data_IF_245484273069
#
_entry.id   IF_245484273069
#
_cell.length_a   1.000
_cell.length_b   1.000
_cell.length_c   1.000
_cell.angle_alpha   90.00
_cell.angle_beta   90.00
_cell.angle_gamma   90.00
#
_symmetry.space_group_name_H-M   'P 1'
#
loop_
_entity.id
_entity.type
_entity.pdbx_description
1 polymer ?
#
# COMPACT_ATOMS: atom_id res chain seq x y z
N UNK A 1 24.12 8.64 12.13
CA UNK A 1 23.23 8.46 11.03
C UNK A 1 22.81 7.30 10.78
N UNK A 2 21.57 6.95 10.49
CA UNK A 2 20.70 6.06 10.11
C UNK A 2 21.35 4.92 8.72
N UNK A 3 21.08 3.57 9.50
CA UNK A 3 21.41 3.18 8.07
C UNK A 3 21.17 3.10 6.77
N UNK A 4 21.56 3.01 5.74
CA UNK A 4 21.06 2.82 4.56
C UNK A 4 19.56 2.42 3.92
N UNK A 5 20.01 1.34 4.35
CA UNK A 5 18.29 0.80 4.82
C UNK A 5 17.56 1.26 4.91
N UNK A 6 17.91 1.89 6.52
CA UNK A 6 16.72 2.72 6.99
C UNK A 6 16.17 4.27 6.00
N UNK A 7 16.98 4.95 5.44
CA UNK A 7 16.56 5.51 4.96
C UNK A 7 15.72 5.24 3.26
N UNK A 8 16.32 4.06 3.47
CA UNK A 8 15.27 3.44 1.56
C UNK A 8 13.53 3.42 1.81
N UNK A 9 14.13 2.65 3.15
CA UNK A 9 12.57 2.05 3.82
C UNK A 9 11.52 3.23 4.23
N UNK A 10 11.81 4.07 4.55
CA UNK A 10 11.60 5.79 4.86
C UNK A 10 10.97 5.98 3.41
N UNK A 11 11.66 6.10 2.83
CA UNK A 11 11.63 6.76 1.28
C UNK A 11 10.32 5.83 0.64
N UNK A 12 10.46 5.01 0.44
CA UNK A 12 9.59 3.70 0.06
C UNK A 12 7.84 4.38 0.90
N UNK A 13 8.15 4.43 2.08
CA UNK A 13 6.73 4.49 3.14
C UNK A 13 6.36 5.91 2.90
N UNK A 14 7.21 6.88 2.11
CA UNK A 14 6.81 8.43 2.40
C UNK A 14 6.25 8.48 0.97
N UNK A 15 6.57 7.35 -0.37
CA UNK A 15 6.34 7.77 -1.66
C UNK A 15 5.28 6.80 -1.84
N UNK A 16 4.78 5.42 -1.06
CA UNK A 16 3.44 5.35 -0.25
C UNK A 16 1.88 6.20 0.00
N UNK A 17 2.35 7.21 1.46
CA UNK A 17 1.22 7.71 1.41
C UNK A 17 1.39 8.80 0.52
N UNK A 18 2.06 9.61 -0.42
CA UNK A 18 1.64 9.87 -1.27
C UNK A 18 1.05 9.81 -2.43
N UNK A 19 1.01 8.37 -2.80
CA UNK A 19 0.35 7.83 -3.62
C UNK A 19 -0.78 7.24 -3.58
N UNK A 20 -1.12 7.06 -2.00
CA UNK A 20 -2.21 7.04 -1.13
C UNK A 20 -2.80 8.31 -1.42
N UNK A 21 -2.43 9.59 -1.12
CA UNK A 21 -2.99 10.65 -1.06
C UNK A 21 -3.67 11.03 -2.17
N UNK A 22 -2.78 10.87 -3.32
CA UNK A 22 -2.97 11.02 -4.91
C UNK A 22 -4.05 10.24 -4.92
N UNK A 23 -4.61 9.64 -4.50
CA UNK A 23 -5.77 7.90 -4.59
C UNK A 23 -4.90 7.46 -6.05
N UNK A 24 -3.52 6.81 -6.19
CA UNK A 24 -3.24 6.31 -7.39
C UNK A 24 -2.75 5.02 -7.06
N UNK A 25 -4.02 4.40 -6.98
CA UNK A 25 -3.75 2.78 -6.67
C UNK A 25 -2.38 2.14 -7.10
N UNK A 26 -2.52 2.20 -8.89
CA UNK A 26 -1.25 1.88 -9.24
C UNK A 26 -0.22 2.27 -8.84
N UNK A 27 0.34 3.37 -8.36
CA UNK A 27 1.67 3.83 -8.14
C UNK A 27 1.81 3.34 -6.18
N UNK A 28 0.80 2.91 -5.55
CA UNK A 28 0.40 2.62 -4.44
C UNK A 28 1.24 1.41 -4.30
N UNK A 29 0.88 0.43 -5.46
CA UNK A 29 1.33 -0.77 -5.28
C UNK A 29 2.36 -1.18 -6.27
N UNK A 30 3.13 -0.10 -6.51
CA UNK A 30 4.34 -0.41 -7.66
C UNK A 30 5.22 -1.14 -7.08
N UNK A 31 6.02 -0.71 -5.31
CA UNK A 31 6.35 -1.79 -4.72
C UNK A 31 6.26 -3.45 -4.31
N UNK A 32 4.69 -3.87 -4.29
CA UNK A 32 4.54 -4.83 -3.73
C UNK A 32 4.77 -6.39 -4.79
N UNK A 33 5.33 -7.10 -4.00
CA UNK A 33 5.36 -8.42 -4.75
C UNK A 33 3.88 -9.17 -4.97
N UNK A 34 4.67 -9.96 -6.04
CA UNK A 34 2.65 -11.14 -6.46
C UNK A 34 2.25 -11.67 -5.90
N UNK A 35 3.38 -11.80 -4.45
CA UNK A 35 2.46 -12.99 -3.56
C UNK A 35 2.58 -12.25 -1.97
N UNK A 36 2.79 -11.03 -2.12
CA UNK A 36 2.18 -10.25 -0.80
C UNK A 36 1.13 -10.92 -0.22
N UNK A 37 0.88 -10.79 0.71
CA UNK A 37 0.01 -11.05 2.12
C UNK A 37 0.01 -9.45 2.90
N UNK A 38 -1.11 -9.23 2.59
CA UNK A 38 -2.10 -7.65 3.42
C UNK A 38 -3.05 -8.32 4.98
N UNK A 39 -2.76 -8.46 5.84
CA UNK A 39 -3.91 -8.38 7.19
C UNK A 39 -4.40 -6.80 6.92
N UNK A 40 -5.44 -6.64 7.16
CA UNK A 40 -5.95 -5.40 7.46
C UNK A 40 -7.10 -5.05 8.49
N UNK A 41 -8.21 -4.16 9.18
CA UNK A 41 -8.86 -4.01 10.04
C UNK A 41 -10.20 -4.20 9.59
N UNK A 42 -10.05 -4.15 8.19
CA UNK A 42 -11.46 -4.49 7.39
C UNK A 42 -11.62 -6.15 6.90
N UNK A 43 -12.88 -6.54 6.69
CA UNK A 43 -13.13 -7.76 5.87
C UNK A 43 -12.45 -7.91 4.45
N UNK A 44 -11.91 -9.03 4.08
CA UNK A 44 -11.55 -10.00 4.60
C UNK A 44 -10.64 -10.38 5.83
N UNK A 45 -9.71 -8.88 6.12
CA UNK A 45 -8.84 -9.05 7.52
C UNK A 45 -7.49 -10.07 6.90
N UNK A 46 -7.49 -11.02 5.53
CA UNK A 46 -6.50 -11.45 5.00
C UNK A 46 -6.32 -11.64 3.79
N UNK A 47 -5.44 -10.84 2.74
CA UNK A 47 -5.85 -10.84 1.26
C UNK A 47 -3.85 -11.05 0.89
N UNK A 48 -4.22 -12.15 0.03
CA UNK A 48 -3.23 -13.02 -0.44
C UNK A 48 -2.76 -12.37 -2.04
N UNK A 49 -1.55 -11.52 -2.77
CA UNK A 49 -1.59 -11.23 -3.88
C UNK A 49 -1.78 -9.68 -3.95
N UNK A 50 -0.81 -9.05 -4.84
CA UNK A 50 -1.17 -7.98 -5.87
C UNK A 50 -2.81 -7.41 -5.87
N UNK A 51 -3.26 -8.60 -6.59
CA UNK A 51 -4.35 -8.06 -7.27
C UNK A 51 -5.30 -8.09 -6.21
N UNK A 52 -5.27 -9.39 -5.70
CA UNK A 52 -6.40 -8.97 -4.40
C UNK A 52 -6.46 -7.45 -3.69
N UNK A 53 -5.45 -6.96 -3.17
CA UNK A 53 -5.10 -5.97 -2.36
C UNK A 53 -5.50 -4.33 -3.25
N UNK A 54 -5.38 -5.00 -4.37
CA UNK A 54 -5.91 -4.06 -5.66
C UNK A 54 -7.27 -3.72 -5.60
N UNK A 55 -7.88 -4.70 -5.27
CA UNK A 55 -9.49 -4.60 -5.60
C UNK A 55 -10.27 -4.05 -4.16
N UNK A 56 -8.98 -4.04 -3.23
CA UNK A 56 -9.50 -3.68 -1.67
C UNK A 56 -9.17 -2.01 -1.78
N UNK A 57 -8.00 -1.95 -2.02
CA UNK A 57 -7.92 -0.10 -2.17
C UNK A 57 -8.54 0.63 -2.91
N UNK A 58 -8.94 0.12 -3.84
CA UNK A 58 -9.99 0.68 -4.95
C UNK A 58 -11.80 0.60 -4.16
N UNK A 59 -12.28 -0.27 -3.85
CA UNK A 59 -13.27 -0.52 -3.27
C UNK A 59 -12.83 1.19 -2.14
N UNK A 60 -11.83 0.90 -1.04
CA UNK A 60 -11.52 1.71 0.57
C UNK A 60 -11.72 3.35 -0.51
N UNK A 61 -10.86 3.46 -1.48
CA UNK A 61 -10.36 4.86 -2.02
C UNK A 61 -11.33 5.58 -1.26
N UNK A 62 -12.62 5.77 -2.39
CA UNK A 62 -13.98 6.41 -1.83
C UNK A 62 -14.15 6.17 -0.61
N UNK A 63 -13.85 6.18 0.18
CA UNK A 63 -13.89 6.03 1.68
C UNK A 63 -12.99 7.36 2.40
N UNK A 64 -12.25 7.06 1.95
CA UNK A 64 -10.60 7.63 2.32
C UNK A 64 -10.93 9.14 2.44
N UNK A 65 -11.66 10.13 2.91
CA UNK A 65 -11.57 11.79 2.98
C UNK A 65 -10.19 12.09 4.02
N UNK A 66 -9.45 12.24 3.11
CA UNK A 66 -8.22 13.39 3.53
C UNK A 66 -8.70 14.22 3.66
#
# INVERSE_FOLDING_TARGET
MSSPDVETIRGLIADWSRALEAKNTGHLLANYLPDVVLYDAIPPYKSVGVEAIRQIWEACMPSFFF
#
